data_IF_240532996348
#
_entry.id   IF_240532996348
#
_cell.length_a   1.000
_cell.length_b   1.000
_cell.length_c   1.000
_cell.angle_alpha   90.00
_cell.angle_beta   90.00
_cell.angle_gamma   90.00
#
_symmetry.space_group_name_H-M   'P 1'
#
loop_
_entity.id
_entity.type
_entity.pdbx_description
1 polymer ?
#
# COMPACT_ATOMS: atom_id res chain seq x y z
N UNK A 1 6.35 3.56 -9.19
CA UNK A 1 5.25 2.70 -8.55
C UNK A 1 4.67 2.89 -7.14
N UNK A 2 3.25 3.46 -6.74
CA UNK A 2 2.98 4.06 -5.90
C UNK A 2 3.78 3.17 -4.86
N UNK A 3 3.67 4.21 -3.61
CA UNK A 3 4.63 3.37 -2.32
C UNK A 3 3.20 3.44 -1.59
N UNK A 4 2.71 2.19 -0.42
CA UNK A 4 1.92 2.28 0.07
C UNK A 4 2.25 2.29 1.42
N UNK A 5 2.30 2.83 2.40
CA UNK A 5 2.64 2.74 4.04
C UNK A 5 1.33 1.72 4.51
N UNK A 6 1.44 0.66 5.16
CA UNK A 6 0.92 -0.19 5.65
C UNK A 6 1.33 -0.20 7.18
N UNK A 7 -0.67 -0.64 8.12
CA UNK A 7 -0.24 -0.50 9.12
C UNK A 7 -1.56 -1.57 9.57
N UNK A 8 -1.06 -2.87 10.80
CA UNK A 8 -2.12 -3.19 11.50
C UNK A 8 -3.30 -2.62 11.92
N UNK A 9 -4.26 -2.28 11.93
CA UNK A 9 -5.63 -1.91 13.12
C UNK A 9 -6.00 -2.21 14.37
N UNK A 10 -5.68 -3.74 13.69
CA UNK A 10 -6.42 -5.08 14.37
C UNK A 10 -5.78 -5.18 15.61
N UNK A 11 -6.30 -6.22 16.76
CA UNK A 11 -5.47 -6.42 17.76
C UNK A 11 -4.68 -8.08 17.81
N UNK A 12 -5.14 -8.39 16.77
CA UNK A 12 -4.84 -9.52 16.20
C UNK A 12 -3.90 -9.55 14.82
N UNK A 13 -2.77 -10.82 14.53
CA UNK A 13 -1.70 -10.64 13.40
C UNK A 13 -2.92 -10.67 12.49
N UNK A 14 -2.32 -9.77 11.10
CA UNK A 14 -2.63 -9.99 9.81
C UNK A 14 -1.62 -11.19 9.23
N UNK A 15 -1.82 -11.99 8.62
CA UNK A 15 -1.65 -12.95 8.02
C UNK A 15 -0.47 -12.65 6.24
N UNK A 16 0.19 -12.14 6.00
CA UNK A 16 0.98 -12.76 5.42
C UNK A 16 0.65 -13.91 4.19
N UNK A 17 0.42 -13.80 2.96
CA UNK A 17 0.19 -14.89 2.59
C UNK A 17 1.03 -15.30 0.79
N UNK A 18 1.34 -16.33 0.13
CA UNK A 18 1.82 -16.93 -1.10
C UNK A 18 0.70 -16.24 -2.50
N UNK A 19 -0.51 -15.65 -2.05
CA UNK A 19 -1.06 -15.23 -3.23
C UNK A 19 -2.39 -14.69 -2.95
N UNK A 20 -2.93 -13.70 -3.76
CA UNK A 20 -4.21 -13.09 -3.17
C UNK A 20 -5.56 -13.29 -2.90
N UNK A 21 -5.11 -14.20 -1.84
CA UNK A 21 -6.86 -14.94 -1.13
C UNK A 21 -6.34 -15.70 0.24
N UNK A 22 -7.44 -16.29 0.69
CA UNK A 22 -7.54 -16.89 1.67
C UNK A 22 -7.08 -18.43 1.36
N UNK A 23 -7.01 -19.23 0.88
CA UNK A 23 -6.44 -20.16 0.29
C UNK A 23 -4.88 -20.54 -0.22
N UNK A 24 -4.33 -19.74 -0.61
CA UNK A 24 -3.26 -19.63 -0.17
C UNK A 24 -2.81 -19.34 0.65
N UNK A 25 -1.36 -20.41 1.24
CA UNK A 25 -0.42 -20.38 2.54
C UNK A 25 0.04 -19.11 3.43
N UNK A 26 -0.29 -19.29 4.13
CA UNK A 26 0.41 -18.23 5.21
C UNK A 26 2.06 -18.54 5.45
N UNK A 27 2.62 -17.10 4.99
CA UNK A 27 4.53 -17.27 5.01
C UNK A 27 4.87 -15.95 6.12
N UNK A 28 4.07 -14.95 6.18
CA UNK A 28 4.75 -14.32 7.61
C UNK A 28 3.15 -13.87 7.94
N UNK A 29 3.42 -12.94 9.15
CA UNK A 29 2.58 -12.10 9.79
C UNK A 29 2.97 -10.67 10.34
N UNK A 30 2.02 -9.69 9.87
CA UNK A 30 2.02 -8.50 10.78
C UNK A 30 1.22 -8.00 11.98
N UNK A 31 2.01 -8.26 12.80
CA UNK A 31 1.86 -7.82 14.38
C UNK A 31 0.75 -6.39 14.63
N UNK A 32 0.08 -6.51 15.42
CA UNK A 32 -0.81 -4.95 15.95
C UNK A 32 0.14 -4.23 16.31
N UNK A 33 -0.08 -2.70 15.70
CA UNK A 33 0.79 -1.52 15.82
C UNK A 33 2.26 -1.40 15.33
N UNK A 34 2.66 -2.54 14.15
CA UNK A 34 3.59 -2.68 13.41
C UNK A 34 3.24 -2.43 11.80
N UNK A 35 4.44 -1.67 11.33
CA UNK A 35 4.09 -1.01 10.14
C UNK A 35 5.00 -1.90 8.86
N UNK A 36 4.35 -1.51 7.68
CA UNK A 36 5.20 -2.03 6.55
C UNK A 36 4.88 -1.60 5.09
N UNK A 37 5.34 -2.12 4.02
CA UNK A 37 5.11 -0.83 2.55
C UNK A 37 4.36 -1.84 1.59
N UNK A 38 3.77 -1.83 0.69
CA UNK A 38 2.92 -2.15 -0.38
C UNK A 38 3.69 -1.39 -1.48
N UNK A 39 3.16 -1.80 -2.93
CA UNK A 39 3.02 -1.54 -4.26
C UNK A 39 1.86 -1.52 -5.03
N UNK A 40 1.21 -2.54 -4.90
CA UNK A 40 0.34 -2.94 -5.57
C UNK A 40 -1.25 -3.45 -4.70
N UNK A 41 -2.17 -2.87 -5.42
CA UNK A 41 -3.69 -3.54 -5.04
C UNK A 41 -4.43 -3.90 -5.78
N UNK A 42 -4.79 -5.71 -5.50
CA UNK A 42 -5.72 -6.13 -6.38
C UNK A 42 -7.23 -5.95 -5.93
N UNK A 43 -8.01 -5.89 -6.93
CA UNK A 43 -9.18 -6.11 -6.72
C UNK A 43 -10.19 -7.11 -7.46
N UNK A 44 -10.97 -8.32 -6.77
CA UNK A 44 -11.55 -9.32 -6.91
C UNK A 44 -12.63 -8.64 -7.47
N UNK A 45 -13.35 -9.21 -8.82
CA UNK A 45 -14.25 -8.52 -9.77
C UNK A 45 -15.25 -9.89 -9.57
N UNK A 46 -14.97 -10.79 -8.73
CA UNK A 46 -16.38 -11.88 -9.18
C UNK A 46 -15.96 -12.50 -7.88
N UNK A 47 -17.26 -13.57 -7.55
CA UNK A 47 -16.85 -14.31 -6.20
C UNK A 47 -16.11 -14.94 -6.74
N UNK A 48 -15.26 -15.59 -5.79
CA UNK A 48 -14.44 -17.44 -5.41
C UNK A 48 -15.21 -18.40 -4.44
N UNK A 49 -16.05 -18.74 -5.12
CA UNK A 49 -16.25 -20.52 -4.70
C UNK A 49 -15.63 -21.69 -4.76
N UNK A 50 -14.89 -21.70 -3.30
CA UNK A 50 -14.29 -23.13 -3.61
C UNK A 50 -14.80 -23.96 -2.62
N UNK A 51 -14.90 -25.71 -3.15
CA UNK A 51 -15.78 -26.60 -2.41
C UNK A 51 -17.10 -25.67 -1.66
N UNK A 52 -17.71 -25.04 -2.84
CA UNK A 52 -19.46 -24.63 -1.85
C UNK A 52 -18.87 -23.88 -0.75
N UNK A 53 -17.92 -23.23 -0.40
CA UNK A 53 -17.79 -22.12 0.41
C UNK A 53 -17.31 -20.75 -0.63
N UNK A 54 -17.55 -19.56 -0.24
CA UNK A 54 -17.29 -18.48 -0.42
C UNK A 54 -16.34 -18.09 -0.02
N UNK A 55 -15.15 -18.11 -1.16
CA UNK A 55 -13.41 -17.58 -0.32
C UNK A 55 -12.72 -15.91 -0.58
N UNK A 56 -14.20 -15.37 -1.48
CA UNK A 56 -13.67 -14.29 -2.18
C UNK A 56 -15.22 -13.16 -2.10
N UNK A 57 -15.89 -12.25 -2.36
CA UNK A 57 -16.49 -11.70 -3.18
C UNK A 57 -15.82 -10.41 -4.24
N UNK A 58 -16.92 -9.99 -4.77
CA UNK A 58 -16.44 -8.72 -5.57
C UNK A 58 -16.50 -7.44 -4.85
N UNK A 59 -15.17 -6.90 -4.95
CA UNK A 59 -14.77 -5.76 -4.58
C UNK A 59 -13.85 -5.91 -3.28
N UNK A 60 -13.35 -7.62 -2.66
CA UNK A 60 -12.38 -7.83 -1.75
C UNK A 60 -11.01 -7.21 -2.41
N UNK A 61 -10.37 -6.72 -1.73
CA UNK A 61 -9.22 -6.22 -1.89
C UNK A 61 -7.74 -6.74 -1.07
N UNK A 62 -7.02 -6.77 -2.17
CA UNK A 62 -5.42 -7.29 -1.28
C UNK A 62 -4.38 -6.34 -2.05
N UNK A 63 -3.59 -6.23 -1.02
CA UNK A 63 -2.06 -5.83 -1.39
C UNK A 63 -0.79 -6.43 -1.27
N UNK A 64 -0.22 -6.33 -2.69
CA UNK A 64 1.38 -6.42 -2.52
C UNK A 64 2.24 -6.22 -1.65
N UNK A 65 2.76 -6.67 -0.50
CA UNK A 65 3.82 -6.16 0.60
C UNK A 65 4.90 -6.23 0.18
N UNK A 66 6.00 -5.49 0.29
CA UNK A 66 7.10 -5.70 -0.12
C UNK A 66 7.96 -5.35 1.11
N UNK A 67 7.84 -5.20 2.21
CA UNK A 67 8.49 -5.18 3.41
C UNK A 67 7.36 -5.14 4.75
N UNK A 68 7.87 -5.78 5.63
CA UNK A 68 6.97 -5.91 6.98
C UNK A 68 8.10 -5.30 7.84
N UNK A 69 7.87 -4.02 8.90
CA UNK A 69 8.48 -4.20 9.81
C UNK A 69 10.49 -3.91 9.50
N UNK A 70 10.58 -3.14 8.34
CA UNK A 70 11.75 -3.18 8.36
C UNK A 70 12.20 -4.10 7.62
N UNK A 71 11.70 -5.44 7.31
CA UNK A 71 12.72 -6.42 6.36
C UNK A 71 11.59 -6.66 5.57
N UNK A 72 12.64 -7.00 4.07
CA UNK A 72 12.06 -7.43 2.95
C UNK A 72 10.96 -8.37 3.31
N UNK A 73 9.91 -8.50 2.05
CA UNK A 73 8.56 -9.02 2.31
C UNK A 73 7.82 -9.44 0.56
N UNK A 74 7.91 -10.24 0.41
CA UNK A 74 7.33 -10.83 -0.86
C UNK A 74 6.04 -11.55 -0.93
N UNK A 75 4.70 -11.15 -0.54
CA UNK A 75 3.38 -11.85 -0.77
C UNK A 75 2.20 -10.18 -0.95
N UNK A 76 0.92 -11.30 0.12
CA UNK A 76 -0.67 -11.03 -0.23
C UNK A 76 -1.13 -11.02 1.01
N UNK A 77 -1.62 -9.50 1.49
CA UNK A 77 -2.13 -9.40 2.81
C UNK A 77 -3.51 -8.71 2.14
N UNK A 78 -4.59 -8.94 3.31
CA UNK A 78 -5.98 -8.90 2.84
C UNK A 78 -6.17 -6.80 3.83
N UNK A 79 -6.72 -6.31 2.34
CA UNK A 79 -7.29 -4.77 2.53
C UNK A 79 -8.85 -5.23 3.23
N UNK A 80 -9.47 -5.88 2.47
CA UNK A 80 -10.73 -6.28 2.57
C UNK A 80 -10.91 -7.43 2.10
N UNK A 81 -11.60 -8.41 2.84
CA UNK A 81 -11.83 -9.82 2.67
C UNK A 81 -13.62 -10.04 3.01
N UNK A 82 -14.57 -10.57 2.39
CA UNK A 82 -15.70 -10.99 2.86
C UNK A 82 -16.74 -9.60 3.47
N UNK A 83 -15.80 -8.61 2.65
CA UNK A 83 -16.99 -7.44 3.44
C UNK A 83 -15.89 -6.47 4.21
N UNK A 84 -15.10 -6.84 5.39
CA UNK A 84 -14.55 -6.58 6.45
C UNK A 84 -13.62 -5.94 6.20
N UNK A 85 -13.23 -5.08 6.55
CA UNK A 85 -11.41 -4.43 6.06
C UNK A 85 -10.46 -5.27 7.51
N UNK A 86 -9.33 -4.85 6.64
CA UNK A 86 -8.21 -5.57 7.75
C UNK A 86 -7.32 -4.79 7.54
N UNK A 87 -6.29 -4.58 6.80
CA UNK A 87 -5.16 -3.79 6.58
C UNK A 87 -5.44 -2.17 6.52
N UNK A 88 -5.09 -1.41 7.14
CA UNK A 88 -4.96 -0.26 6.75
C UNK A 88 -3.90 0.41 6.19
N UNK A 89 -4.14 1.36 5.13
CA UNK A 89 -2.90 2.07 4.06
C UNK A 89 -3.59 3.45 3.93
N UNK A 90 -2.33 4.14 3.52
CA UNK A 90 -2.12 5.15 3.15
C UNK A 90 -1.04 5.32 2.15
N UNK A 91 -1.80 5.77 0.76
CA UNK A 91 -0.37 6.24 -0.69
C UNK A 91 -0.10 7.32 -0.22
N UNK A 92 1.62 7.03 -0.25
CA UNK A 92 2.46 8.02 -0.34
C UNK A 92 2.18 8.24 -1.88
N UNK A 93 1.76 9.42 -2.54
CA UNK A 93 2.20 9.88 -3.52
C UNK A 93 3.61 10.58 -3.07
N UNK A 94 4.29 10.13 -3.87
CA UNK A 94 5.87 10.67 -4.23
C UNK A 94 5.63 12.62 -4.32
N UNK A 95 5.89 13.05 -3.04
CA UNK A 95 5.45 14.25 -2.99
C UNK A 95 5.91 15.15 -4.03
N UNK A 96 4.85 15.86 -4.56
CA UNK A 96 5.89 16.92 -5.51
C UNK A 96 6.31 18.11 -4.88
N UNK A 97 8.17 17.66 -5.30
CA UNK A 97 9.14 17.94 -4.71
C UNK A 97 9.43 19.57 -5.45
N UNK A 98 8.66 20.75 -4.50
CA UNK A 98 8.38 21.98 -4.95
C UNK A 98 10.06 22.39 -4.64
N UNK A 99 10.47 22.81 -5.61
CA UNK A 99 12.13 23.57 -5.50
C UNK A 99 11.81 25.19 -5.70
N UNK A 100 12.00 25.58 -4.28
CA UNK A 100 12.18 26.64 -5.33
C UNK A 100 13.22 27.44 -5.33
N UNK A 101 13.97 28.05 -6.07
CA UNK A 101 15.24 28.92 -6.44
C UNK A 101 14.72 29.99 -6.55
N UNK A 102 15.35 30.84 -5.67
CA UNK A 102 15.52 32.71 -5.54
C UNK A 102 16.80 32.59 -6.19
N UNK A 103 16.20 33.82 -7.06
CA UNK A 103 17.24 34.44 -8.09
C UNK A 103 17.74 35.77 -7.54
N UNK A 104 18.05 36.19 -6.85
CA UNK A 104 19.40 37.09 -6.43
C UNK A 104 19.52 37.79 -7.16
N UNK A 105 18.74 38.88 -8.39
CA UNK A 105 19.49 39.51 -9.29
C UNK A 105 19.82 41.25 -8.43
N UNK A 106 20.93 41.85 -8.44
CA UNK A 106 21.15 43.18 -7.40
C UNK A 106 19.72 43.71 -8.46
N UNK A 107 18.85 45.01 -6.99
CA UNK A 107 18.00 45.60 -7.40
C UNK A 107 16.76 45.79 -7.60
N UNK A 108 16.60 43.85 -7.90
CA UNK A 108 14.86 43.60 -8.08
C UNK A 108 14.38 42.46 -7.10
N UNK A 109 13.42 42.89 -7.28
CA UNK A 109 12.30 41.58 -6.07
C UNK A 109 12.66 40.44 -5.98
N UNK A 110 12.40 39.23 -5.37
CA UNK A 110 13.07 37.45 -6.45
C UNK A 110 11.77 37.23 -6.55
N UNK A 111 11.76 36.47 -7.76
CA UNK A 111 10.64 36.29 -8.71
C UNK A 111 11.01 34.84 -8.14
N UNK A 112 10.12 34.06 -7.32
CA UNK A 112 9.38 32.32 -6.97
C UNK A 112 9.18 32.17 -8.61
N UNK A 113 10.03 31.34 -8.95
CA UNK A 113 10.10 30.42 -9.96
C UNK A 113 9.46 28.53 -9.46
N UNK A 114 8.38 27.97 -9.78
CA UNK A 114 7.84 26.84 -9.34
C UNK A 114 8.02 26.20 -10.68
N UNK A 115 8.69 25.07 -10.19
CA UNK A 115 8.69 24.05 -11.87
C UNK A 115 8.39 22.66 -11.06
N UNK A 116 7.62 21.85 -11.77
CA UNK A 116 7.30 20.18 -11.74
C UNK A 116 8.62 19.34 -12.33
N UNK A 117 9.30 18.65 -11.55
CA UNK A 117 10.43 17.61 -12.00
C UNK A 117 9.49 16.05 -12.13
N UNK A 118 9.33 16.26 -13.38
CA UNK A 118 8.89 15.09 -13.97
C UNK A 118 10.33 13.72 -14.16
N UNK A 119 10.33 12.68 -13.16
CA UNK A 119 11.64 11.83 -13.88
C UNK A 119 11.47 11.45 -14.98
N UNK A 120 12.75 10.86 -15.36
CA UNK A 120 12.79 10.44 -16.85
C UNK A 120 12.77 9.49 -16.71
#
# INVERSE_FOLDING_TARGET
MPVYEISNPLSSNLSLRTGPNVIFGRIASLAPGLKGKGDFIMTYQSPLVVEEIQRAQAGDQWMHVTELNGAPADGWMAIKHLGRAYLAYTQSTDADLTVSFGVDLEGYQPIALTGILKPK
#
